data_IF_120754858009
#
_entry.id   IF_120754858009
#
_cell.length_a   1.000
_cell.length_b   1.000
_cell.length_c   1.000
_cell.angle_alpha   90.00
_cell.angle_beta   90.00
_cell.angle_gamma   90.00
#
_symmetry.space_group_name_H-M   'P 1'
#
loop_
_entity.id
_entity.type
_entity.pdbx_description
1 polymer ?
#
# COMPACT_ATOMS: atom_id res chain seq x y z
N UNK A 1 -1.26 8.72 4.26
CA UNK A 1 -1.71 9.56 3.08
C UNK A 1 -0.53 10.62 2.54
N UNK A 2 -0.74 10.70 1.51
CA UNK A 2 0.24 11.38 0.79
C UNK A 2 -0.66 12.54 -0.34
N UNK A 3 0.06 13.75 -0.37
CA UNK A 3 -0.94 14.74 -0.96
C UNK A 3 0.68 15.64 -1.69
N UNK A 4 0.08 16.26 -3.24
CA UNK A 4 0.83 16.91 -3.90
C UNK A 4 0.10 17.85 -4.22
N UNK A 5 0.44 19.20 -3.91
CA UNK A 5 0.00 20.21 -4.56
C UNK A 5 0.76 21.06 -6.01
N UNK A 6 -0.26 21.56 -6.60
CA UNK A 6 0.36 22.45 -7.91
C UNK A 6 0.48 23.98 -7.70
N UNK A 7 1.15 24.82 -7.50
CA UNK A 7 0.61 26.32 -7.46
C UNK A 7 0.75 27.19 -9.09
N UNK A 8 0.24 27.77 -9.57
CA UNK A 8 0.61 28.56 -10.51
C UNK A 8 -0.45 29.91 -9.80
N UNK A 9 0.42 31.04 -10.75
CA UNK A 9 -0.46 32.69 -10.81
C UNK A 9 -1.84 32.49 -11.66
N UNK A 10 -1.98 31.68 -12.45
CA UNK A 10 -3.18 31.35 -13.09
C UNK A 10 -3.80 30.21 -13.07
N UNK A 11 -3.87 29.57 -12.01
CA UNK A 11 -4.67 28.75 -11.75
C UNK A 11 -5.12 28.40 -10.26
N UNK A 12 -6.17 28.25 -10.12
CA UNK A 12 -6.36 27.82 -8.32
C UNK A 12 -5.44 26.69 -8.11
N UNK A 13 -5.18 26.95 -6.89
CA UNK A 13 -4.13 25.74 -6.21
C UNK A 13 -5.17 24.14 -6.67
N UNK A 14 -4.37 23.51 -7.01
CA UNK A 14 -4.88 21.99 -7.06
C UNK A 14 -4.01 21.30 -5.97
N UNK A 15 -4.66 20.42 -5.27
CA UNK A 15 -4.36 19.87 -4.11
C UNK A 15 -4.93 18.09 -4.35
N UNK A 16 -4.00 17.30 -4.49
CA UNK A 16 -4.48 15.82 -4.55
C UNK A 16 -4.11 15.22 -3.50
N UNK A 17 -5.18 14.83 -2.72
CA UNK A 17 -4.54 13.58 -1.33
C UNK A 17 -5.28 12.68 -1.38
N UNK A 18 -4.01 11.52 -1.73
CA UNK A 18 -4.30 9.94 -1.52
C UNK A 18 -4.14 9.27 -0.21
N UNK A 19 -5.19 8.62 -0.24
CA UNK A 19 -5.81 7.89 1.58
C UNK A 19 -5.57 6.82 0.97
N UNK A 20 -5.47 5.82 2.34
CA UNK A 20 -5.88 4.08 2.11
C UNK A 20 -6.69 4.12 3.00
N UNK A 21 -7.93 3.37 2.73
CA UNK A 21 -9.08 3.37 3.85
C UNK A 21 -10.22 1.86 3.14
N UNK A 22 -10.53 1.48 4.31
CA UNK A 22 -11.10 0.32 4.02
C UNK A 22 -12.83 0.55 3.27
N UNK A 23 -13.34 1.86 3.31
CA UNK A 23 -14.44 2.40 3.41
C UNK A 23 -13.99 3.90 2.62
N UNK A 24 -14.66 4.35 1.31
CA UNK A 24 -15.09 5.48 1.26
C UNK A 24 -15.49 6.29 2.29
N UNK A 25 -15.22 7.81 1.44
CA UNK A 25 -15.66 9.26 2.48
C UNK A 25 -16.73 9.15 1.94
N UNK A 26 -17.74 9.34 2.50
CA UNK A 26 -19.05 9.75 2.47
C UNK A 26 -18.99 10.92 1.55
N UNK A 27 -20.42 11.14 0.78
CA UNK A 27 -20.18 12.77 -0.06
C UNK A 27 -20.44 13.43 0.80
N UNK A 28 -20.59 13.59 2.01
CA UNK A 28 -21.02 15.02 2.79
C UNK A 28 -19.14 15.18 3.92
N UNK A 29 -19.26 13.88 3.96
CA UNK A 29 -17.76 13.26 4.97
C UNK A 29 -16.34 14.62 3.68
N UNK A 30 -16.15 13.80 2.57
CA UNK A 30 -15.90 14.66 1.51
C UNK A 30 -15.92 16.02 1.82
N UNK A 31 -17.22 16.53 1.15
CA UNK A 31 -17.61 17.78 1.35
C UNK A 31 -16.98 18.81 2.48
N UNK A 32 -17.99 18.38 3.86
CA UNK A 32 -16.88 18.77 4.90
C UNK A 32 -14.89 18.70 4.79
N UNK A 33 -14.49 17.96 4.49
CA UNK A 33 -12.86 18.06 4.52
C UNK A 33 -12.70 18.92 3.60
N UNK A 34 -12.84 18.93 2.20
CA UNK A 34 -12.69 19.63 1.27
C UNK A 34 -12.72 20.93 2.03
N UNK A 35 -13.85 21.69 2.54
CA UNK A 35 -13.78 22.98 2.80
C UNK A 35 -13.64 23.61 4.22
N UNK A 36 -13.03 22.41 4.78
CA UNK A 36 -12.15 22.31 6.15
C UNK A 36 -10.07 22.66 5.91
N UNK A 37 -10.36 21.98 4.80
CA UNK A 37 -8.42 22.12 3.39
C UNK A 37 -8.89 23.64 2.99
N UNK A 38 -9.76 23.69 2.66
CA UNK A 38 -9.82 25.08 1.65
C UNK A 38 -9.61 26.51 2.84
N UNK A 39 -10.28 26.19 4.01
CA UNK A 39 -10.19 27.42 5.34
C UNK A 39 -8.87 27.23 5.81
N UNK A 40 -8.46 26.07 6.21
CA UNK A 40 -6.80 25.91 6.58
C UNK A 40 -5.68 26.31 5.95
N UNK A 41 -5.95 26.00 4.80
CA UNK A 41 -4.77 26.68 3.47
C UNK A 41 -5.30 28.28 2.98
N UNK A 42 -6.31 29.30 3.50
CA UNK A 42 -6.92 30.44 2.86
C UNK A 42 -6.88 30.15 1.50
N UNK A 43 -7.36 29.13 0.48
CA UNK A 43 -7.61 29.04 -0.78
C UNK A 43 -9.37 28.77 -0.86
N UNK A 44 -9.82 29.71 -0.92
CA UNK A 44 -11.35 29.11 -0.87
C UNK A 44 -11.53 28.74 -2.64
N UNK A 45 -10.99 28.90 -3.41
CA UNK A 45 -10.89 28.22 -4.81
C UNK A 45 -10.04 27.51 -5.27
N UNK A 46 -9.23 26.74 -3.67
CA UNK A 46 -8.69 25.26 -4.07
C UNK A 46 -9.27 24.33 -4.77
N UNK A 47 -8.72 23.63 -5.99
CA UNK A 47 -9.42 22.54 -6.33
C UNK A 47 -8.62 21.09 -5.25
N UNK A 48 -9.84 20.50 -4.55
CA UNK A 48 -9.35 19.47 -3.51
C UNK A 48 -10.06 18.26 -4.10
N UNK A 49 -8.75 17.15 -4.51
CA UNK A 49 -9.39 15.69 -5.29
C UNK A 49 -9.16 14.69 -4.08
N UNK A 50 -9.76 13.82 -3.62
CA UNK A 50 -9.65 13.03 -2.88
C UNK A 50 -10.10 11.69 -3.51
N UNK A 51 -8.49 10.63 -3.74
CA UNK A 51 -8.44 9.67 -3.83
C UNK A 51 -8.01 8.31 -3.27
N UNK A 52 -9.02 7.77 -3.25
CA UNK A 52 -9.24 6.19 -2.23
C UNK A 52 -8.40 5.26 -2.93
N UNK A 53 -7.30 4.90 -2.14
CA UNK A 53 -7.32 3.62 -2.16
C UNK A 53 -7.56 2.00 -1.29
N UNK A 54 -8.04 1.40 -1.39
CA UNK A 54 -8.47 0.00 -1.44
C UNK A 54 -7.59 -0.89 -0.74
N UNK A 55 -7.66 -1.35 0.30
CA UNK A 55 -6.62 -2.34 1.28
C UNK A 55 -6.53 -3.36 -0.02
N UNK A 56 -5.61 -3.91 -0.26
CA UNK A 56 -5.38 -5.05 -1.24
C UNK A 56 -4.51 -6.00 0.05
N UNK A 57 -5.49 -7.18 0.05
CA UNK A 57 -4.57 -8.97 0.81
C UNK A 57 -4.43 -9.80 -0.34
N UNK A 58 -3.48 -10.34 0.01
CA UNK A 58 -2.71 -11.48 -0.89
C UNK A 58 -2.96 -12.18 0.23
N UNK A 59 -3.23 -13.66 0.07
CA UNK A 59 -2.62 -14.73 0.88
C UNK A 59 -1.34 -15.36 -0.51
N UNK A 60 -0.75 -16.07 0.15
CA UNK A 60 0.04 -17.00 -0.73
C UNK A 60 0.53 -18.42 -0.29
N UNK A 61 0.24 -19.45 -0.67
CA UNK A 61 0.31 -20.86 -0.58
C UNK A 61 1.69 -20.97 -1.33
N UNK A 62 2.17 -22.47 -0.40
CA UNK A 62 3.72 -23.00 -1.21
C UNK A 62 3.44 -24.07 -1.28
N UNK A 63 4.18 -24.92 -2.24
CA UNK A 63 4.95 -24.08 -3.29
C UNK A 63 4.15 -22.95 -4.44
N UNK A 64 5.01 -22.18 -4.59
CA UNK A 64 4.28 -20.54 -5.19
C UNK A 64 3.53 -21.22 -6.50
N UNK A 65 3.63 -22.43 -7.35
CA UNK A 65 2.98 -22.70 -8.21
C UNK A 65 1.58 -22.57 -8.19
N UNK A 66 1.22 -22.26 -6.65
CA UNK A 66 -0.52 -22.24 -6.64
C UNK A 66 -1.21 -21.12 -6.02
N UNK A 67 -0.14 -20.05 -5.90
CA UNK A 67 -0.56 -18.62 -5.36
C UNK A 67 -1.18 -17.98 -6.50
N UNK A 68 -2.17 -16.46 -5.74
CA UNK A 68 -2.74 -15.78 -6.13
C UNK A 68 -1.72 -14.62 -6.89
N UNK A 69 -2.11 -14.48 -8.49
CA UNK A 69 -1.24 -13.78 -8.87
C UNK A 69 -0.90 -11.99 -7.89
N UNK A 70 0.40 -11.81 -8.01
CA UNK A 70 0.82 -10.74 -7.27
C UNK A 70 0.42 -9.60 -7.65
N UNK A 71 -0.14 -9.43 -9.15
CA UNK A 71 0.04 -8.12 -10.31
C UNK A 71 -0.98 -6.93 -9.50
N UNK A 72 -1.82 -7.00 -8.65
CA UNK A 72 -2.74 -5.89 -8.44
C UNK A 72 -1.79 -5.24 -7.39
N UNK A 73 -1.25 -5.68 -6.48
CA UNK A 73 -0.27 -5.14 -5.23
C UNK A 73 1.16 -4.78 -5.75
N UNK A 74 1.73 -5.19 -7.03
CA UNK A 74 2.64 -4.83 -8.07
C UNK A 74 2.13 -3.56 -8.75
N UNK A 75 1.28 -3.28 -9.18
CA UNK A 75 0.41 -2.71 -9.73
C UNK A 75 -0.01 -1.36 -8.62
N UNK A 76 -0.54 -1.02 -7.80
CA UNK A 76 -0.70 -0.09 -6.84
C UNK A 76 0.62 0.45 -6.11
N UNK A 77 1.52 -0.97 -5.69
CA UNK A 77 3.02 -0.05 -5.52
C UNK A 77 4.16 0.40 -6.11
N UNK A 78 3.53 0.62 -7.30
CA UNK A 78 4.25 1.17 -8.70
C UNK A 78 3.64 2.62 -8.95
N UNK A 79 2.00 2.25 -9.20
CA UNK A 79 1.44 3.84 -9.09
C UNK A 79 1.46 4.78 -8.03
N UNK A 80 1.53 4.27 -6.54
CA UNK A 80 1.54 4.90 -5.08
C UNK A 80 3.20 5.00 -4.98
N UNK A 81 3.81 5.76 -4.71
CA UNK A 81 5.11 5.33 -4.11
C UNK A 81 5.16 5.62 -2.95
N UNK A 82 4.33 5.89 -2.15
CA UNK A 82 4.36 6.36 -0.92
C UNK A 82 3.69 5.44 0.08
N UNK A 83 3.46 4.04 -0.58
CA UNK A 83 2.75 2.58 -0.07
C UNK A 83 4.33 1.69 -0.03
N UNK A 84 3.65 1.22 1.07
CA UNK A 84 5.24 -0.17 1.33
C UNK A 84 3.99 -0.98 1.44
N UNK A 85 5.03 -2.46 1.42
CA UNK A 85 4.48 -4.02 1.67
C UNK A 85 4.43 -4.72 2.62
N UNK A 86 3.89 -4.85 3.74
CA UNK A 86 3.63 -5.78 4.79
C UNK A 86 3.99 -7.15 4.42
N UNK A 87 4.64 -7.83 4.73
CA UNK A 87 4.30 -9.47 4.64
C UNK A 87 4.83 -10.16 5.94
N UNK A 88 4.01 -10.81 5.93
CA UNK A 88 4.01 -11.99 7.50
C UNK A 88 3.85 -13.10 6.90
N UNK A 89 4.88 -13.83 6.79
CA UNK A 89 5.52 -15.20 6.58
C UNK A 89 5.37 -16.46 7.91
N UNK A 90 3.67 -16.88 7.50
CA UNK A 90 3.73 -17.73 8.53
C UNK A 90 4.13 -19.07 8.34
N UNK A 91 5.49 -19.45 9.44
CA UNK A 91 5.96 -20.79 9.00
C UNK A 91 5.23 -21.74 10.42
N UNK A 92 5.35 -23.48 10.30
CA UNK A 92 5.10 -24.56 10.88
C UNK A 92 6.28 -24.68 12.05
N UNK A 93 5.44 -24.95 13.00
CA UNK A 93 6.23 -25.44 14.24
C UNK A 93 7.66 -25.85 14.26
N UNK A 94 7.24 -27.10 12.64
CA UNK A 94 7.92 -28.72 12.74
C UNK A 94 8.76 -27.75 11.29
N UNK A 95 8.64 -26.61 11.01
CA UNK A 95 9.27 -26.34 9.42
C UNK A 95 10.80 -25.82 10.00
N UNK A 96 11.40 -25.90 9.05
CA UNK A 96 13.24 -25.62 9.26
C UNK A 96 13.30 -24.57 8.75
N UNK A 97 14.18 -23.70 9.12
CA UNK A 97 14.78 -22.23 9.33
C UNK A 97 15.14 -21.93 7.63
N UNK A 98 15.59 -22.56 6.76
CA UNK A 98 16.51 -23.08 5.75
C UNK A 98 15.00 -22.52 4.64
N UNK A 99 13.47 -23.31 4.68
CA UNK A 99 12.47 -22.93 3.81
C UNK A 99 11.66 -21.72 4.29
N UNK A 100 11.82 -21.42 5.81
CA UNK A 100 11.05 -19.65 5.93
C UNK A 100 12.11 -19.05 5.08
N UNK A 101 13.52 -18.90 4.84
CA UNK A 101 14.30 -17.91 4.62
C UNK A 101 14.09 -17.91 2.97
N UNK A 102 14.39 -19.07 2.28
CA UNK A 102 13.62 -19.66 1.24
C UNK A 102 12.90 -18.65 0.40
N UNK A 103 11.38 -18.80 1.02
CA UNK A 103 10.37 -17.79 0.50
C UNK A 103 10.42 -16.65 1.00
N UNK A 104 10.89 -16.33 2.09
CA UNK A 104 11.09 -14.75 1.88
C UNK A 104 12.55 -14.45 0.94
N UNK A 105 13.32 -14.79 0.54
CA UNK A 105 14.20 -14.74 -0.69
C UNK A 105 13.26 -14.74 -1.65
N UNK A 106 12.21 -15.76 -2.30
CA UNK A 106 11.40 -15.89 -3.57
C UNK A 106 10.43 -14.72 -3.60
N UNK A 107 9.94 -14.27 -2.16
CA UNK A 107 9.10 -12.96 -2.57
C UNK A 107 9.80 -11.70 -2.46
N UNK A 108 10.66 -11.54 -2.29
CA UNK A 108 11.44 -10.54 -2.11
C UNK A 108 12.00 -10.13 -3.43
N UNK A 109 12.62 -11.20 -3.75
CA UNK A 109 13.64 -10.73 -5.23
C UNK A 109 12.43 -11.30 -6.19
N UNK A 110 11.15 -11.48 -6.53
CA UNK A 110 10.11 -11.47 -7.50
C UNK A 110 9.52 -9.97 -7.45
N UNK A 111 9.66 -9.25 -6.35
CA UNK A 111 8.46 -8.13 -5.93
C UNK A 111 9.75 -7.37 -6.77
N UNK A 112 11.14 -7.17 -6.47
CA UNK A 112 12.15 -6.54 -7.33
C UNK A 112 12.33 -6.97 -8.37
N UNK A 113 12.11 -7.97 -9.31
CA UNK A 113 12.48 -8.02 -10.54
C UNK A 113 11.08 -7.55 -11.10
N UNK A 114 9.75 -6.50 -10.70
CA UNK A 114 9.01 -6.06 -10.78
C UNK A 114 9.26 -4.47 -10.60
N UNK A 115 10.11 -4.29 -10.28
CA UNK A 115 10.84 -2.91 -9.84
C UNK A 115 10.19 -2.43 -8.23
N UNK A 116 9.95 -2.93 -7.51
CA UNK A 116 9.55 -2.54 -5.85
C UNK A 116 11.06 -2.54 -5.15
N UNK A 117 11.31 -1.34 -4.95
CA UNK A 117 12.27 -1.10 -3.84
C UNK A 117 12.03 -1.93 -2.40
N UNK A 118 13.60 -2.35 -1.94
CA UNK A 118 13.07 -2.80 -1.08
C UNK A 118 13.05 -2.09 0.42
N UNK A 119 13.70 -1.30 0.50
CA UNK A 119 12.52 0.19 1.66
C UNK A 119 11.24 0.06 1.72
N UNK A 120 10.56 -0.69 0.89
CA UNK A 120 8.78 -0.77 0.72
C UNK A 120 8.64 -1.99 1.15
N UNK A 121 9.51 -2.95 1.90
CA UNK A 121 9.18 -4.20 1.93
C UNK A 121 9.88 -4.03 3.39
N UNK A 122 8.39 -4.77 4.17
CA UNK A 122 8.68 -5.45 5.83
C UNK A 122 8.72 -6.60 5.75
N UNK A 123 9.53 -7.48 5.69
CA UNK A 123 8.83 -9.17 6.01
C UNK A 123 8.60 -9.56 7.48
N UNK A 124 8.68 -10.12 8.10
CA UNK A 124 8.27 -10.35 9.41
C UNK A 124 7.59 -12.31 9.05
N UNK A 125 8.26 -13.32 10.54
CA UNK A 125 7.74 -14.14 10.36
C UNK A 125 7.03 -14.31 11.88
N UNK A 126 6.10 -15.42 11.67
CA UNK A 126 5.02 -15.87 13.02
C UNK A 126 5.10 -17.16 12.71
N UNK A 127 4.64 -18.12 13.75
CA UNK A 127 4.28 -19.47 14.07
C UNK A 127 3.02 -19.42 13.50
N UNK A 128 2.62 -19.95 12.33
CA UNK A 128 1.10 -20.73 12.49
C UNK A 128 0.91 -21.93 11.55
N UNK A 129 -0.07 -22.34 11.43
CA UNK A 129 -0.24 -23.51 10.57
C UNK A 129 -1.50 -23.43 9.79
N UNK A 130 -1.28 -23.71 8.70
CA UNK A 130 -0.49 -24.09 7.56
C UNK A 130 0.55 -22.88 6.85
N UNK A 131 1.33 -23.32 6.65
CA UNK A 131 2.66 -22.43 6.09
C UNK A 131 2.25 -22.02 4.83
N UNK A 132 1.91 -20.02 4.87
CA UNK A 132 1.64 -19.04 4.32
C UNK A 132 2.40 -17.80 4.32
N UNK A 133 2.17 -16.63 3.16
CA UNK A 133 2.78 -16.29 3.62
C UNK A 133 1.47 -15.04 3.01
N UNK A 134 1.23 -14.10 4.09
CA UNK A 134 -0.03 -12.42 3.85
C UNK A 134 0.61 -11.38 3.80
N UNK A 135 0.45 -11.12 2.91
CA UNK A 135 0.71 -9.43 2.13
C UNK A 135 -0.26 -8.37 2.35
N UNK A 136 0.08 -7.39 2.96
CA UNK A 136 -0.96 -6.18 3.06
C UNK A 136 -0.25 -4.95 2.43
N UNK A 137 -1.07 -4.42 1.40
CA UNK A 137 -0.25 -2.56 1.15
C UNK A 137 -0.71 -1.87 2.83
N UNK A 138 0.32 -1.09 2.66
CA UNK A 138 0.23 -0.33 4.10
C UNK A 138 0.67 1.43 3.59
N UNK A 139 0.53 2.17 4.26
CA UNK A 139 1.34 3.50 4.30
C UNK A 139 2.75 3.45 4.71
N UNK A 140 3.51 3.61 4.50
CA UNK A 140 4.64 3.76 4.97
C UNK A 140 4.87 5.41 5.58
N UNK A 141 4.98 4.59 6.96
CA UNK A 141 5.50 5.76 8.07
C UNK A 141 7.36 6.76 7.33
N UNK A 142 6.63 7.98 7.42
CA UNK A 142 8.30 8.21 7.26
C UNK A 142 9.44 8.40 8.24
#
# INVERSE_FOLDING_TARGET
MSYSAVTSPDLPLQLQIVYLSERDLDRDGQVLLVESIRTQLNAPTAQVNLERIAPIWATLTFPLDRSPTLDPIVQTLLKYPTLGLEIVINRSPSEVDTDVAARSEAISTYLQTQGIVANRLSITTTTATPPTARLQIVVKSA
#
